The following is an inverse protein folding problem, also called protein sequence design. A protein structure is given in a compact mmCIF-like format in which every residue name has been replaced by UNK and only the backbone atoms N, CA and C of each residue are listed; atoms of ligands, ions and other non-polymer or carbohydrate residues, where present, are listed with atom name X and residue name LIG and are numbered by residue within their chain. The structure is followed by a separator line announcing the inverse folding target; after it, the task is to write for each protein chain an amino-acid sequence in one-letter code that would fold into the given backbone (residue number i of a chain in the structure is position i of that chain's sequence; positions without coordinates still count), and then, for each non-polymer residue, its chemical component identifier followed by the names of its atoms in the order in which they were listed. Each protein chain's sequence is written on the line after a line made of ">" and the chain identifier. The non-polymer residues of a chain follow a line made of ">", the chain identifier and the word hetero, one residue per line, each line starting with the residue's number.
data_IF_355225932083
#
_entry.id   IF_355225932083
#
_cell.length_a   1.000
_cell.length_b   1.000
_cell.length_c   1.000
_cell.angle_alpha   90.00
_cell.angle_beta   90.00
_cell.angle_gamma   90.00
#
_symmetry.space_group_name_H-M   'P 1'
#
loop_
_entity.id
_entity.type
_entity.pdbx_description
1 polymer ?
#
# COMPACT_ATOMS: atom_id res chain seq x y z
N UNK A 1 13.95 42.81 17.79
CA UNK A 1 13.55 41.70 18.79
C UNK A 1 14.73 41.78 19.81
N UNK A 2 13.99 40.68 20.60
CA UNK A 2 15.18 40.62 21.58
C UNK A 2 15.53 38.90 21.67
N UNK A 3 17.11 38.65 21.99
CA UNK A 3 17.17 37.28 21.60
C UNK A 3 16.28 36.42 21.89
N UNK A 4 15.65 36.35 23.03
CA UNK A 4 14.91 35.35 23.48
C UNK A 4 13.74 35.49 22.64
N UNK A 5 12.99 36.18 21.66
CA UNK A 5 12.34 35.89 21.10
C UNK A 5 12.77 35.28 19.85
N UNK A 6 13.79 34.99 19.33
CA UNK A 6 15.19 34.28 18.62
C UNK A 6 14.76 33.00 18.74
N UNK A 7 14.82 33.02 20.02
CA UNK A 7 15.40 31.51 20.22
C UNK A 7 14.22 30.80 20.39
N UNK A 8 13.11 31.25 20.75
CA UNK A 8 12.27 30.68 20.61
C UNK A 8 11.29 30.10 19.33
N UNK A 9 11.53 30.73 18.05
CA UNK A 9 11.91 30.41 16.58
C UNK A 9 12.82 29.72 16.42
N UNK A 10 13.90 29.30 17.24
CA UNK A 10 15.08 28.39 16.52
C UNK A 10 14.22 26.97 16.25
N UNK A 11 13.41 26.36 17.46
CA UNK A 11 12.74 24.89 16.48
C UNK A 11 12.32 25.10 15.62
N UNK A 12 11.09 26.27 15.83
CA UNK A 12 10.28 26.39 14.30
C UNK A 12 11.30 26.32 12.76
N UNK A 13 12.04 27.22 13.08
CA UNK A 13 12.89 27.46 12.21
C UNK A 13 13.61 25.70 11.70
N UNK A 14 14.00 24.74 12.35
CA UNK A 14 14.50 23.99 12.27
C UNK A 14 13.39 22.85 11.53
N UNK A 15 12.51 23.03 11.96
CA UNK A 15 11.14 22.05 11.60
C UNK A 15 10.59 22.56 10.20
N UNK A 16 11.05 24.47 9.73
CA UNK A 16 10.86 24.50 9.06
C UNK A 16 9.39 24.95 8.45
N UNK A 17 8.69 25.30 9.67
CA UNK A 17 7.38 25.77 9.78
C UNK A 17 7.39 27.42 9.57
N UNK A 18 8.26 28.29 9.25
CA UNK A 18 8.75 29.61 9.44
C UNK A 18 7.81 30.35 8.28
N UNK A 19 7.46 30.89 8.05
CA UNK A 19 7.04 31.89 6.68
C UNK A 19 8.63 32.74 5.90
N UNK A 20 8.65 32.87 4.82
CA UNK A 20 10.25 33.15 3.87
C UNK A 20 10.67 34.70 4.59
N UNK A 21 9.72 35.47 5.31
CA UNK A 21 10.30 36.39 5.87
C UNK A 21 10.69 36.51 6.77
N UNK A 22 10.41 35.58 7.91
CA UNK A 22 11.00 35.49 9.49
C UNK A 22 11.71 34.60 9.08
N UNK A 23 12.17 33.65 8.32
CA UNK A 23 13.12 32.84 8.21
C UNK A 23 14.17 33.39 8.08
N UNK A 24 14.26 34.73 6.88
CA UNK A 24 15.39 35.44 7.03
C UNK A 24 15.71 36.15 7.75
N UNK A 25 15.13 36.73 8.90
CA UNK A 25 15.24 37.22 9.68
C UNK A 25 15.89 37.09 11.08
N UNK A 26 15.91 35.49 11.05
CA UNK A 26 16.11 34.75 12.67
C UNK A 26 17.31 34.68 11.48
N UNK A 27 17.80 33.77 10.01
CA UNK A 27 18.59 33.75 9.73
C UNK A 27 19.94 34.85 9.97
N UNK A 28 19.19 35.99 9.36
CA UNK A 28 20.49 37.38 9.79
C UNK A 28 20.70 37.77 11.26
N UNK A 29 19.70 36.99 12.10
CA UNK A 29 20.37 37.11 13.28
C UNK A 29 20.59 36.41 14.07
N UNK A 30 20.82 35.12 13.48
CA UNK A 30 21.69 34.26 13.92
C UNK A 30 23.31 34.60 13.15
N UNK A 31 23.71 35.47 12.56
CA UNK A 31 24.48 35.65 11.70
C UNK A 31 25.25 37.08 12.81
N UNK A 32 24.72 37.57 13.58
CA UNK A 32 24.99 38.73 13.86
C UNK A 32 25.10 38.62 15.67
N UNK A 33 24.56 37.47 15.83
CA UNK A 33 24.34 37.23 17.34
C UNK A 33 24.95 35.37 18.01
N UNK A 34 26.23 35.71 18.43
CA UNK A 34 26.69 34.76 18.74
C UNK A 34 26.08 34.01 19.89
N UNK A 35 25.05 34.08 20.64
CA UNK A 35 24.38 33.12 21.60
C UNK A 35 23.17 32.41 20.91
N UNK A 36 22.49 33.43 19.51
CA UNK A 36 21.63 32.58 19.25
C UNK A 36 22.63 31.53 18.37
N UNK A 37 23.65 31.66 17.65
CA UNK A 37 23.87 30.66 17.05
C UNK A 37 24.84 29.37 17.59
N UNK A 38 24.81 29.65 19.16
CA UNK A 38 25.25 28.92 19.99
C UNK A 38 24.09 28.04 20.03
N UNK A 39 23.02 28.33 20.56
CA UNK A 39 21.28 27.71 21.22
C UNK A 39 21.17 26.92 19.92
N UNK A 40 21.49 27.43 19.07
CA UNK A 40 20.92 26.50 17.14
C UNK A 40 21.68 25.64 17.01
N UNK A 41 23.27 26.06 17.01
CA UNK A 41 24.32 24.23 17.44
C UNK A 41 24.11 23.19 18.68
N UNK A 42 23.87 23.84 19.94
CA UNK A 42 23.66 22.59 20.69
C UNK A 42 21.81 21.95 20.29
N UNK A 43 20.93 22.66 19.66
CA UNK A 43 19.99 21.83 19.08
C UNK A 43 20.34 21.19 17.54
N UNK A 44 20.80 21.71 16.88
CA UNK A 44 21.53 20.62 15.86
C UNK A 44 22.09 19.42 16.47
N UNK A 45 23.11 19.27 17.04
CA UNK A 45 23.89 18.16 18.27
C UNK A 45 23.27 17.39 18.77
N UNK A 46 22.38 17.79 19.06
CA UNK A 46 20.71 16.83 19.50
C UNK A 46 20.27 16.16 18.37
N UNK A 47 20.05 16.98 17.51
CA UNK A 47 19.07 16.22 15.86
C UNK A 47 20.71 15.29 15.51
N UNK A 48 21.45 15.30 15.53
CA UNK A 48 22.47 14.55 15.13
C UNK A 48 22.67 13.51 15.90
N UNK A 49 22.72 13.87 17.04
CA UNK A 49 22.98 12.39 17.93
C UNK A 49 21.53 11.44 17.81
N UNK A 50 20.51 12.33 17.60
CA UNK A 50 18.99 11.58 17.33
C UNK A 50 19.10 10.59 15.88
N UNK A 51 19.84 10.88 15.40
CA UNK A 51 19.92 10.79 13.80
C UNK A 51 20.62 9.69 13.79
N UNK A 52 22.07 9.27 14.53
CA UNK A 52 23.34 8.53 14.60
C UNK A 52 22.49 7.57 15.39
N UNK A 53 21.71 7.79 16.46
CA UNK A 53 21.22 6.86 16.99
C UNK A 53 19.92 5.97 16.43
N UNK A 54 19.04 6.69 15.73
CA UNK A 54 17.54 5.70 14.93
C UNK A 54 18.37 5.09 13.78
N UNK A 55 19.40 5.48 13.18
CA UNK A 55 20.36 4.64 12.22
C UNK A 55 19.94 3.48 12.77
N UNK A 56 20.28 2.85 14.17
CA UNK A 56 20.96 1.43 14.24
C UNK A 56 19.47 0.26 13.86
N UNK A 57 18.66 1.04 14.23
CA UNK A 57 17.48 -0.21 14.31
C UNK A 57 16.01 0.37 13.69
N UNK A 58 16.02 1.08 12.50
CA UNK A 58 15.08 1.19 11.46
C UNK A 58 15.36 1.26 10.02
N UNK A 59 15.85 0.39 9.13
CA UNK A 59 15.58 0.17 7.83
C UNK A 59 14.03 -1.23 7.78
N UNK A 60 13.39 -0.02 7.31
CA UNK A 60 11.98 -0.75 7.37
C UNK A 60 12.45 -1.80 5.93
N UNK A 61 11.59 -3.39 6.62
CA UNK A 61 11.59 -4.72 5.75
C UNK A 61 11.56 -4.30 4.34
N UNK A 62 12.43 -4.77 3.66
CA UNK A 62 12.59 -4.28 2.09
C UNK A 62 12.76 -2.36 1.31
N UNK A 63 13.25 -1.88 1.99
CA UNK A 63 13.58 -0.81 1.78
C UNK A 63 13.83 -0.59 0.05
N UNK A 64 14.53 -1.33 -0.43
CA UNK A 64 14.69 -1.32 -1.31
C UNK A 64 13.47 -1.27 -2.69
N UNK A 65 12.34 -2.19 -2.16
CA UNK A 65 11.40 -2.19 -3.01
C UNK A 65 10.33 -0.92 -2.69
N UNK A 66 10.40 -0.17 -1.49
CA UNK A 66 9.91 0.72 -1.35
C UNK A 66 10.25 2.05 -1.54
N UNK A 67 11.46 2.46 -1.77
CA UNK A 67 11.83 3.09 -2.82
C UNK A 67 12.02 3.38 -4.58
N UNK A 68 11.84 1.95 -5.10
CA UNK A 68 10.81 1.94 -6.14
C UNK A 68 9.76 2.12 -6.75
N UNK A 69 9.24 1.86 -5.35
CA UNK A 69 7.89 2.41 -5.79
C UNK A 69 7.57 3.98 -5.70
N UNK A 70 8.34 4.61 -4.48
CA UNK A 70 8.25 5.91 -4.41
C UNK A 70 8.78 6.56 -5.46
N UNK A 71 10.04 6.00 -6.40
CA UNK A 71 10.73 6.57 -7.01
C UNK A 71 9.36 6.77 -8.85
N UNK A 72 8.70 5.59 -8.78
CA UNK A 72 7.87 5.54 -9.33
C UNK A 72 6.67 6.15 -9.57
N UNK A 73 6.03 6.39 -8.25
CA UNK A 73 4.80 7.66 -7.86
C UNK A 73 5.41 8.72 -8.66
N UNK A 74 6.76 8.70 -7.82
CA UNK A 74 7.45 11.06 -7.98
C UNK A 74 7.22 10.86 -9.53
N UNK A 75 7.60 9.62 -10.28
CA UNK A 75 8.25 9.80 -12.02
C UNK A 75 6.20 10.62 -12.18
N UNK A 76 5.54 9.35 -12.07
CA UNK A 76 4.36 9.63 -12.55
C UNK A 76 3.64 10.62 -12.38
N UNK A 77 4.08 11.58 -11.15
CA UNK A 77 3.55 12.74 -10.45
C UNK A 77 4.31 13.98 -10.75
N UNK A 78 5.58 14.43 -11.65
CA UNK A 78 6.12 14.89 -12.11
C UNK A 78 5.09 15.11 -13.38
N UNK A 79 4.21 16.71 -13.54
CA UNK A 79 3.67 16.44 -14.92
C UNK A 79 4.74 16.93 -16.04
N UNK A 80 4.81 16.09 -16.96
CA UNK A 80 5.69 16.19 -18.34
C UNK A 80 5.28 17.65 -18.53
N UNK A 81 5.54 18.48 -19.25
CA UNK A 81 5.16 19.81 -19.49
C UNK A 81 4.53 19.49 -20.28
N UNK A 82 3.23 19.45 -20.60
CA UNK A 82 2.01 19.06 -21.97
C UNK A 82 2.15 20.07 -22.94
N UNK A 83 2.93 18.99 -23.87
CA UNK A 83 2.66 19.58 -25.48
C UNK A 83 0.90 19.16 -25.56
N UNK A 84 -0.02 20.33 -25.74
CA UNK A 84 -0.77 20.21 -25.80
C UNK A 84 -1.17 19.94 -27.25
N UNK A 85 -1.31 18.68 -27.12
CA UNK A 85 -2.21 17.52 -28.81
C UNK A 85 -3.54 17.70 -28.34
N UNK A 86 -4.08 19.05 -29.24
CA UNK A 86 -5.66 18.64 -29.16
C UNK A 86 -5.93 17.62 -29.89
N UNK A 87 -6.63 17.06 -28.82
CA UNK A 87 -7.22 15.67 -29.80
C UNK A 87 -9.09 15.84 -30.10
N UNK A 88 -9.26 15.95 -31.30
CA UNK A 88 -10.50 16.43 -31.24
C UNK A 88 -11.28 15.14 -31.27
N UNK A 89 -12.83 15.40 -30.28
CA UNK A 89 -13.57 14.65 -30.13
C UNK A 89 -14.23 13.70 -31.84
N UNK A 90 -13.75 13.01 -31.78
CA UNK A 90 -14.70 11.94 -33.05
C UNK A 90 -15.22 11.34 -32.21
N UNK A 91 -16.83 11.46 -32.09
CA UNK A 91 -17.86 10.76 -31.84
C UNK A 91 -17.97 9.32 -32.38
N UNK A 92 -17.54 8.05 -31.92
CA UNK A 92 -17.41 7.06 -32.29
C UNK A 92 -18.93 6.29 -33.15
N UNK A 93 -19.02 5.94 -33.69
CA UNK A 93 -20.48 5.71 -34.64
C UNK A 93 -20.73 4.48 -34.08
N UNK A 94 -22.25 4.14 -33.65
CA UNK A 94 -23.10 3.56 -33.77
C UNK A 94 -23.02 1.94 -33.42
N UNK A 95 -22.94 2.04 -31.90
CA UNK A 95 -22.98 0.00 -31.50
C UNK A 95 -24.54 -0.04 -31.53
N UNK A 96 -25.89 0.41 -32.23
CA UNK A 96 -27.26 0.55 -32.64
C UNK A 96 -27.67 -0.18 -33.75
N UNK A 97 -26.62 -1.50 -34.31
CA UNK A 97 -27.67 -2.08 -35.23
C UNK A 97 -27.74 -3.23 -34.89
N UNK A 98 -28.06 -4.37 -34.24
CA UNK A 98 -28.43 -5.50 -33.27
C UNK A 98 -29.96 -5.92 -33.60
N UNK A 99 -30.56 -5.82 -34.78
CA UNK A 99 -32.31 -6.06 -34.88
C UNK A 99 -32.22 -7.54 -34.24
N UNK A 100 -32.34 -7.28 -32.80
CA UNK A 100 -33.37 -8.23 -31.79
C UNK A 100 -34.51 -8.59 -32.05
N UNK A 101 -34.74 -9.92 -32.92
CA UNK A 101 -35.86 -9.73 -33.03
C UNK A 101 -36.74 -10.48 -31.72
N UNK A 102 -37.40 -9.70 -30.57
CA UNK A 102 -37.88 -10.57 -29.08
C UNK A 102 -38.69 -10.09 -29.48
N UNK A 103 -39.53 -11.44 -29.21
CA UNK A 103 -40.88 -11.74 -29.24
C UNK A 103 -41.36 -10.80 -28.07
N UNK A 104 -42.91 -10.21 -28.13
CA UNK A 104 -43.56 -9.66 -27.53
C UNK A 104 -43.84 -10.08 -26.20
N UNK A 105 -43.65 -11.45 -25.66
CA UNK A 105 -43.82 -12.13 -24.40
C UNK A 105 -42.41 -11.69 -23.76
N UNK A 106 -41.42 -11.41 -24.43
CA UNK A 106 -39.84 -11.56 -23.51
C UNK A 106 -39.46 -9.97 -23.21
N UNK A 107 -40.28 -8.81 -23.82
CA UNK A 107 -40.49 -7.61 -23.10
C UNK A 107 -41.28 -7.50 -22.24
N UNK A 108 -42.28 -7.99 -21.75
CA UNK A 108 -43.33 -7.95 -21.04
C UNK A 108 -42.43 -8.88 -19.91
N UNK A 109 -41.65 -9.83 -19.34
CA UNK A 109 -41.02 -10.27 -18.51
C UNK A 109 -40.16 -9.23 -18.12
N UNK A 110 -39.00 -8.56 -18.92
CA UNK A 110 -38.31 -7.94 -18.48
C UNK A 110 -38.83 -6.74 -18.13
N UNK A 111 -39.68 -6.07 -18.45
CA UNK A 111 -40.18 -4.96 -17.74
C UNK A 111 -40.32 -5.09 -16.14
N UNK A 112 -41.35 -6.38 -16.46
CA UNK A 112 -41.71 -6.90 -14.90
C UNK A 112 -40.43 -7.18 -13.84
N UNK A 113 -39.37 -7.86 -14.36
CA UNK A 113 -38.16 -7.80 -13.51
C UNK A 113 -37.31 -6.92 -12.98
N UNK A 114 -37.61 -5.99 -14.08
CA UNK A 114 -37.15 -4.17 -13.76
C UNK A 114 -37.80 -3.12 -12.38
N UNK A 115 -39.19 -3.76 -13.10
CA UNK A 115 -40.14 -3.69 -11.62
C UNK A 115 -39.94 -3.63 -10.57
N UNK A 116 -39.61 -4.63 -10.59
CA UNK A 116 -39.99 -5.92 -9.29
C UNK A 116 -38.66 -5.45 -8.22
N UNK A 117 -36.95 -5.17 -9.60
CA UNK A 117 -36.11 -4.78 -8.32
C UNK A 117 -35.81 -3.58 -8.44
N UNK A 118 -36.04 -2.38 -9.31
CA UNK A 118 -36.33 -1.04 -8.77
C UNK A 118 -37.18 -0.75 -7.37
N UNK A 119 -38.31 -1.15 -7.33
CA UNK A 119 -38.97 -0.98 -5.87
C UNK A 119 -38.52 -1.72 -4.96
N UNK A 120 -37.55 -2.97 -5.04
CA UNK A 120 -37.20 -3.45 -3.81
C UNK A 120 -35.78 -2.78 -3.60
N UNK A 121 -34.80 -1.71 -5.00
CA UNK A 121 -34.22 -0.86 -4.08
C UNK A 121 -34.54 0.19 -3.61
N UNK A 122 -35.72 0.85 -3.96
CA UNK A 122 -36.61 2.07 -3.53
C UNK A 122 -36.99 1.58 -1.76
N UNK A 123 -37.59 0.65 -1.92
CA UNK A 123 -37.84 0.04 -0.44
C UNK A 123 -36.40 -0.27 0.68
N UNK A 124 -35.35 -1.02 -0.18
CA UNK A 124 -34.12 -0.46 1.05
C UNK A 124 -33.43 0.36 1.47
N UNK A 125 -33.27 1.39 0.10
CA UNK A 125 -32.54 2.82 0.18
C UNK A 125 -33.54 3.63 1.36
N UNK A 126 -35.17 3.17 1.47
CA UNK A 126 -35.87 3.99 2.50
C UNK A 126 -35.73 3.34 3.95
N UNK A 127 -35.75 2.31 3.64
CA UNK A 127 -35.29 1.36 5.29
C UNK A 127 -33.96 1.69 5.58
N UNK A 128 -32.80 2.32 5.14
CA UNK A 128 -31.85 2.52 5.37
C UNK A 128 -31.43 4.10 5.58
N UNK A 129 -32.44 4.88 5.08
CA UNK A 129 -32.53 6.07 5.36
C UNK A 129 -33.16 6.71 7.02
N UNK A 130 -34.32 5.83 6.73
CA UNK A 130 -34.86 5.47 8.03
C UNK A 130 -34.37 4.88 9.50
N UNK A 131 -33.05 4.18 9.40
CA UNK A 131 -32.44 3.53 10.21
C UNK A 131 -31.48 4.29 10.26
N UNK A 132 -31.45 5.57 10.82
CA UNK A 132 -30.80 6.39 11.14
C UNK A 132 -28.68 5.64 11.22
N UNK A 133 -27.96 5.63 10.45
CA UNK A 133 -26.73 5.41 10.55
C UNK A 133 -26.07 6.29 9.63
N UNK A 134 -25.49 7.24 10.59
CA UNK A 134 -24.46 8.08 10.57
C UNK A 134 -23.50 8.02 9.59
N UNK A 135 -23.14 8.72 8.70
CA UNK A 135 -21.65 8.32 7.46
C UNK A 135 -20.91 8.33 8.15
N UNK A 136 -20.21 7.89 9.50
CA UNK A 136 -19.09 7.94 9.99
C UNK A 136 -17.74 6.66 9.84
N UNK A 137 -16.88 7.13 9.21
CA UNK A 137 -15.88 6.23 9.38
C UNK A 137 -15.88 4.65 9.12
N UNK A 138 -15.77 4.17 7.88
CA UNK A 138 -15.03 3.23 7.56
C UNK A 138 -14.42 3.40 6.34
N UNK A 139 -13.35 3.43 6.62
CA UNK A 139 -12.31 3.08 4.90
C UNK A 139 -12.62 1.85 4.49
N UNK A 140 -13.59 0.72 4.52
CA UNK A 140 -14.02 -0.34 3.71
C UNK A 140 -13.84 -0.12 2.06
N UNK A 141 -12.34 0.20 1.53
CA UNK A 141 -12.92 0.65 0.18
C UNK A 141 -12.60 -0.53 -0.86
N UNK A 142 -14.08 -0.92 -0.89
CA UNK A 142 -14.28 -2.12 -2.12
C UNK A 142 -15.65 -2.76 -2.34
N UNK A 143 -16.04 -3.08 -0.75
CA UNK A 143 -17.61 -3.75 -0.54
C UNK A 143 -19.01 -3.36 -1.09
N UNK A 144 -19.13 -3.29 -2.47
CA UNK A 144 -20.12 -3.32 -3.09
C UNK A 144 -21.05 -3.74 -1.97
N UNK A 145 -22.52 -3.19 -1.64
CA UNK A 145 -23.50 -3.76 -1.11
C UNK A 145 -23.85 -5.22 -0.86
N UNK A 146 -24.10 -5.64 -2.36
CA UNK A 146 -24.31 -7.58 -2.56
C UNK A 146 -23.17 -8.16 -2.48
N UNK A 147 -22.08 -7.61 -2.05
CA UNK A 147 -20.93 -8.50 -1.60
C UNK A 147 -20.83 -8.47 0.22
N UNK A 148 -21.44 -7.49 0.86
CA UNK A 148 -21.77 -7.85 2.01
C UNK A 148 -22.91 -8.73 2.52
N UNK A 149 -24.00 -8.54 1.52
CA UNK A 149 -25.51 -9.49 1.65
C UNK A 149 -24.70 -10.89 1.28
N UNK A 150 -24.14 -11.28 0.15
CA UNK A 150 -23.43 -12.83 0.10
C UNK A 150 -22.57 -12.85 1.33
N UNK A 151 -22.05 -12.16 1.55
CA UNK A 151 -20.93 -12.60 2.80
C UNK A 151 -21.72 -13.42 4.14
N UNK A 152 -23.19 -12.13 4.13
CA UNK A 152 -24.07 -12.62 5.24
C UNK A 152 -25.06 -13.99 4.96
N UNK A 153 -25.50 -14.30 3.67
CA UNK A 153 -26.17 -15.54 3.40
C UNK A 153 -25.54 -16.61 3.22
N UNK A 154 -23.80 -16.21 3.79
CA UNK A 154 -23.34 -17.70 3.74
C UNK A 154 -22.72 -18.29 2.30
N UNK A 155 -22.72 -17.46 1.10
CA UNK A 155 -22.60 -17.84 -0.54
C UNK A 155 -21.40 -17.30 -0.65
N UNK A 156 -20.81 -16.29 -0.06
CA UNK A 156 -19.17 -15.72 -0.35
C UNK A 156 -18.70 -16.33 0.65
N UNK A 157 -17.06 -16.29 -0.22
CA UNK A 157 -15.99 -16.29 0.22
C UNK A 157 -15.78 -15.39 1.09
N UNK A 158 -15.04 -16.44 2.83
CA UNK A 158 -14.91 -15.57 4.09
C UNK A 158 -13.47 -15.08 3.56
N UNK A 159 -13.18 -13.69 4.40
CA UNK A 159 -12.21 -12.86 4.24
C UNK A 159 -11.02 -14.17 4.91
N UNK A 160 -11.22 -14.98 5.69
CA UNK A 160 -9.73 -15.88 5.81
C UNK A 160 -9.90 -16.79 4.84
N UNK A 161 -10.70 -17.39 4.12
CA UNK A 161 -10.52 -18.59 3.09
C UNK A 161 -9.91 -17.64 1.88
N UNK A 162 -10.30 -16.58 1.83
CA UNK A 162 -9.45 -15.99 0.39
C UNK A 162 -7.97 -15.95 0.85
N UNK A 163 -7.51 -15.60 2.36
CA UNK A 163 -6.49 -15.04 2.69
C UNK A 163 -5.18 -16.90 2.17
N UNK A 164 -6.39 -17.74 2.96
CA UNK A 164 -5.76 -19.43 2.85
C UNK A 164 -5.21 -19.40 1.74
N UNK A 165 -6.26 -19.07 0.53
CA UNK A 165 -6.30 -19.58 -1.12
C UNK A 165 -4.83 -19.00 -1.56
N UNK A 166 -4.63 -17.41 -1.15
CA UNK A 166 -3.73 -16.65 -1.70
C UNK A 166 -2.62 -17.43 -1.11
N UNK A 167 -2.15 -17.47 -0.01
CA UNK A 167 -1.03 -18.16 0.81
C UNK A 167 -0.86 -19.61 0.25
N UNK A 168 -2.03 -20.18 -0.25
CA UNK A 168 -1.28 -21.73 -0.89
C UNK A 168 -0.77 -21.74 -2.53
N UNK A 169 -1.37 -20.76 -3.09
CA UNK A 169 -0.87 -20.21 -4.32
C UNK A 169 0.69 -19.92 -4.19
N UNK A 170 0.90 -19.02 -3.29
CA UNK A 170 2.36 -18.78 -3.38
C UNK A 170 3.17 -19.80 -2.73
N UNK A 171 2.77 -20.86 -1.89
CA UNK A 171 3.45 -21.56 -1.46
C UNK A 171 3.54 -22.42 -3.30
N UNK A 172 2.59 -22.97 -3.70
CA UNK A 172 2.72 -23.75 -4.68
C UNK A 172 3.85 -23.36 -5.63
N UNK A 173 4.07 -22.20 -5.83
CA UNK A 173 4.99 -21.38 -6.66
C UNK A 173 6.40 -21.21 -6.11
N UNK A 174 6.15 -21.06 -4.82
CA UNK A 174 8.00 -21.37 -4.29
C UNK A 174 8.38 -22.96 -4.24
N UNK A 175 7.39 -23.89 -3.84
CA UNK A 175 8.09 -25.06 -4.49
C UNK A 175 8.38 -25.44 -5.79
N UNK A 176 7.70 -24.92 -6.77
CA UNK A 176 8.37 -25.00 -8.15
C UNK A 176 9.46 -23.98 -8.00
N UNK A 177 9.76 -22.84 -7.81
CA UNK A 177 11.22 -22.73 -7.94
C UNK A 177 12.56 -23.34 -7.05
N UNK A 178 11.80 -24.19 -5.82
CA UNK A 178 12.68 -24.83 -4.88
C UNK A 178 13.29 -26.00 -5.67
N UNK A 179 12.50 -26.52 -6.64
CA UNK A 179 12.90 -27.87 -7.36
C UNK A 179 13.55 -27.10 -8.78
N UNK A 180 13.59 -26.01 -8.82
CA UNK A 180 14.66 -25.58 -9.94
C UNK A 180 15.78 -24.99 -9.75
N UNK A 181 16.02 -24.51 -8.55
CA UNK A 181 17.34 -23.67 -7.20
C UNK A 181 18.10 -25.54 -7.09
N UNK A 182 17.32 -26.79 -6.40
CA UNK A 182 17.94 -27.89 -6.10
C UNK A 182 18.46 -28.42 -7.32
N UNK A 183 17.90 -28.02 -8.42
CA UNK A 183 18.82 -29.05 -10.06
C UNK A 183 19.30 -28.65 -10.28
N UNK A 184 19.93 -27.11 -9.70
CA UNK A 184 20.89 -26.07 -10.30
C UNK A 184 22.10 -25.87 -9.33
N UNK A 185 21.51 -26.19 -7.81
CA UNK A 185 22.65 -25.76 -6.86
C UNK A 185 24.10 -26.69 -7.08
N UNK A 186 23.95 -27.55 -7.50
CA UNK A 186 25.12 -28.38 -8.05
C UNK A 186 26.23 -28.00 -8.66
N UNK A 187 25.92 -27.03 -9.33
CA UNK A 187 26.52 -25.91 -10.63
C UNK A 187 26.99 -24.94 -9.64
N UNK A 188 26.63 -24.22 -8.70
CA UNK A 188 27.69 -23.43 -7.96
C UNK A 188 28.40 -23.50 -7.21
N UNK A 189 29.32 -22.15 -6.99
CA UNK A 189 30.29 -22.84 -5.90
C UNK A 189 30.00 -22.43 -4.66
N UNK A 190 31.00 -22.99 -3.63
CA UNK A 190 30.61 -23.12 -2.21
C UNK A 190 30.18 -21.80 -1.16
N UNK A 191 30.76 -20.61 -1.64
CA UNK A 191 30.15 -18.71 -1.37
C UNK A 191 28.72 -18.95 -2.00
N UNK A 192 28.16 -18.88 -2.88
CA UNK A 192 27.09 -18.86 -3.60
C UNK A 192 25.90 -19.78 -2.96
N UNK A 193 25.86 -21.00 -2.11
CA UNK A 193 25.66 -21.91 -1.28
C UNK A 193 25.07 -21.25 -0.08
N UNK A 194 26.54 -20.81 0.53
CA UNK A 194 26.43 -20.06 1.59
C UNK A 194 25.98 -19.06 1.89
N UNK A 195 25.67 -18.35 0.91
CA UNK A 195 25.01 -16.88 0.79
C UNK A 195 23.49 -16.97 0.47
N UNK A 196 22.92 -18.06 -0.15
CA UNK A 196 21.64 -18.54 -0.56
C UNK A 196 21.11 -19.24 0.86
N UNK A 197 21.92 -20.26 1.74
CA UNK A 197 21.29 -20.76 2.63
C UNK A 197 21.35 -19.95 3.87
N UNK A 198 21.80 -19.14 4.09
CA UNK A 198 21.52 -17.50 5.17
C UNK A 198 20.54 -16.92 4.77
N UNK A 199 20.75 -16.39 3.52
CA UNK A 199 19.49 -15.89 3.31
C UNK A 199 17.92 -16.76 3.00
N UNK A 200 18.28 -17.63 3.00
CA UNK A 200 16.73 -18.61 2.90
C UNK A 200 16.66 -18.91 4.19
N UNK A 201 17.20 -19.39 5.29
CA UNK A 201 17.20 -19.12 6.27
C UNK A 201 16.79 -17.76 7.37
N UNK A 202 16.97 -17.00 7.07
CA UNK A 202 16.33 -15.42 7.94
C UNK A 202 14.76 -15.65 7.00
N UNK A 203 14.42 -15.36 5.58
CA UNK A 203 13.22 -15.66 5.63
C UNK A 203 12.31 -16.45 6.13
N UNK A 204 12.83 -18.13 5.92
CA UNK A 204 12.11 -19.29 6.66
C UNK A 204 12.12 -18.83 8.07
N UNK A 205 12.56 -17.92 8.70
CA UNK A 205 12.15 -18.07 10.29
C UNK A 205 11.10 -16.80 10.32
N UNK A 206 11.47 -15.81 9.29
CA UNK A 206 10.30 -15.08 9.46
C UNK A 206 8.64 -15.49 8.53
N UNK A 207 8.75 -15.82 7.92
CA UNK A 207 7.50 -17.21 7.38
C UNK A 207 6.67 -17.63 8.32
N UNK A 208 7.91 -18.74 9.39
CA UNK A 208 7.51 -19.22 10.25
C UNK A 208 7.06 -18.81 11.56
N UNK A 209 7.49 -17.52 11.98
CA UNK A 209 6.77 -16.51 12.53
C UNK A 209 5.79 -16.08 12.59
N UNK A 210 5.52 -15.17 11.08
CA UNK A 210 4.22 -14.65 11.10
C UNK A 210 3.20 -15.98 10.88
N UNK A 211 3.26 -17.29 10.23
CA UNK A 211 2.17 -18.02 10.61
C UNK A 211 1.96 -18.69 11.78
N UNK A 212 2.50 -18.38 12.76
CA UNK A 212 2.48 -18.65 14.02
C UNK A 212 1.36 -17.63 14.89
N UNK A 213 1.94 -16.48 14.30
CA UNK A 213 1.15 -15.46 14.54
C UNK A 213 -0.70 -15.51 14.32
N UNK A 214 -0.21 -16.51 12.88
CA UNK A 214 -2.00 -16.45 12.37
C UNK A 214 -2.51 -17.35 13.09
N UNK A 215 -1.67 -18.39 13.50
CA UNK A 215 -2.58 -19.82 14.36
C UNK A 215 -2.92 -19.17 15.68
N UNK A 216 -2.47 -18.27 16.04
CA UNK A 216 -2.89 -17.32 17.57
C UNK A 216 -4.04 -16.46 17.53
N UNK A 217 -3.64 -15.71 16.13
CA UNK A 217 -4.69 -14.63 15.83
C UNK A 217 -5.39 -14.78 14.48
N UNK A 218 -5.99 -15.66 13.93
CA UNK A 218 -6.19 -15.69 12.41
C UNK A 218 -6.56 -14.14 12.12
N UNK A 219 -7.58 -13.45 12.46
CA UNK A 219 -7.56 -12.00 11.91
C UNK A 219 -6.44 -10.78 12.27
N UNK A 220 -5.65 -10.95 12.67
CA UNK A 220 -4.29 -10.09 12.82
C UNK A 220 -3.93 -9.32 10.93
N UNK A 221 -4.56 -8.17 10.44
CA UNK A 221 -4.31 -8.27 9.27
C UNK A 221 -2.96 -7.74 9.22
N UNK A 222 -1.82 -7.36 10.55
CA UNK A 222 -0.30 -7.02 10.44
C UNK A 222 0.47 -8.21 9.97
N UNK A 223 0.30 -9.56 11.08
CA UNK A 223 1.30 -10.68 10.48
C UNK A 223 0.32 -11.64 9.18
N UNK A 224 -0.75 -11.06 8.52
CA UNK A 224 -1.27 -11.53 7.29
C UNK A 224 -0.45 -10.89 6.63
N UNK A 225 -0.61 -9.80 6.56
CA UNK A 225 0.55 -8.69 5.66
C UNK A 225 2.10 -8.81 5.42
N UNK A 226 2.75 -9.26 6.96
CA UNK A 226 4.26 -9.57 6.50
C UNK A 226 4.17 -10.87 6.51
N UNK A 227 3.62 -11.98 6.65
CA UNK A 227 3.53 -13.31 6.01
C UNK A 227 3.70 -13.12 4.45
N UNK A 228 2.74 -12.58 3.65
CA UNK A 228 2.63 -12.16 2.45
C UNK A 228 3.81 -11.38 1.90
N UNK A 229 4.62 -10.43 2.40
CA UNK A 229 5.48 -10.15 2.10
C UNK A 229 6.80 -11.12 2.52
N UNK A 230 6.98 -11.61 3.41
CA UNK A 230 8.31 -12.89 3.24
C UNK A 230 7.52 -13.85 2.33
N UNK A 231 6.56 -14.25 1.92
CA UNK A 231 6.69 -15.25 0.80
C UNK A 231 6.89 -14.96 -0.40
N UNK A 232 6.52 -13.74 -0.62
CA UNK A 232 6.96 -12.95 -2.05
C UNK A 232 8.68 -13.08 -1.76
N UNK A 233 9.23 -12.81 -0.96
CA UNK A 233 10.74 -12.63 -0.58
C UNK A 233 11.48 -13.86 -0.88
N UNK A 234 10.82 -15.15 -0.16
CA UNK A 234 11.06 -16.16 -0.93
C UNK A 234 11.31 -16.65 -2.39
N UNK A 235 9.89 -16.38 -2.40
CA UNK A 235 9.70 -16.55 -4.14
C UNK A 235 11.00 -16.13 -5.29
N UNK A 236 11.20 -14.56 -4.64
CA UNK A 236 12.51 -13.55 -5.51
C UNK A 236 13.58 -13.96 -5.15
N UNK A 237 14.15 -14.90 -4.20
CA UNK A 237 15.31 -15.53 -4.08
C UNK A 237 15.48 -16.58 -5.05
N UNK A 238 14.27 -17.62 -4.46
CA UNK A 238 14.19 -18.42 -5.64
C UNK A 238 14.63 -18.40 -6.99
N UNK A 239 13.60 -17.47 -7.33
CA UNK A 239 13.74 -17.14 -8.62
C UNK A 239 15.01 -16.91 -9.37
N UNK A 240 15.55 -15.00 -8.45
CA UNK A 240 17.49 -15.17 -9.09
C UNK A 240 18.00 -16.46 -8.96
N UNK A 241 17.99 -17.15 -7.92
CA UNK A 241 18.73 -18.20 -7.89
C UNK A 241 18.63 -19.40 -8.88
N UNK A 242 17.48 -19.39 -8.87
CA UNK A 242 16.71 -20.67 -10.44
C UNK A 242 17.97 -19.95 -11.89
N UNK A 243 17.70 -18.88 -12.04
CA UNK A 243 18.67 -18.08 -13.08
C UNK A 243 20.17 -18.24 -13.27
N UNK A 244 20.67 -18.36 -12.53
CA UNK A 244 22.29 -18.59 -12.05
C UNK A 244 22.82 -19.56 -12.41
#
# INVERSE_FOLDING_TARGET
>A
MNCGNYQNLISAFLDGELDADTWKAVEGHMEACEECSNVFTDFSSILDFCEDSLAVDSEPPNSHALWCRINNIIETEVPEPQEQEVVVSEAAPGFWNSSLNLSAGQIASAVACIAVVSSLVTVIAFQNLASGAEPGSSRDSGRTVFEKVLADLGIGETPVERTERRVKEQRAAIDYWKTKVEARRASWNNETQIVFDRNLSEIDKAVNEYTKLLQEDPQDSISNEMLDSALREKMELLREFSEL
#
